data_IF_613435130725
#
_entry.id   IF_613435130725
#
_cell.length_a   1.000
_cell.length_b   1.000
_cell.length_c   1.000
_cell.angle_alpha   90.00
_cell.angle_beta   90.00
_cell.angle_gamma   90.00
#
_symmetry.space_group_name_H-M   'P 1'
#
loop_
_entity.id
_entity.type
_entity.pdbx_description
1 polymer ?
#
# COMPACT_ATOMS: atom_id res chain seq x y z
N UNK A 1 4.25 -27.03 12.47
CA UNK A 1 3.62 -26.67 10.76
C UNK A 1 3.46 -25.22 9.99
N UNK A 2 2.20 -25.37 10.79
CA UNK A 2 1.55 -23.55 10.32
C UNK A 2 2.20 -22.59 10.81
N UNK A 3 3.09 -22.91 11.59
CA UNK A 3 3.86 -21.59 12.09
C UNK A 3 5.39 -21.65 11.42
N UNK A 4 5.88 -22.07 11.05
CA UNK A 4 7.13 -22.51 9.88
C UNK A 4 6.70 -22.16 8.51
N UNK A 5 5.30 -22.52 7.88
CA UNK A 5 4.76 -22.41 6.69
C UNK A 5 4.57 -20.58 6.61
N UNK A 6 3.66 -20.31 7.75
CA UNK A 6 3.67 -18.68 7.79
C UNK A 6 4.91 -17.46 7.61
N UNK A 7 6.17 -18.36 8.45
CA UNK A 7 7.24 -18.05 8.24
C UNK A 7 7.98 -17.35 6.83
N UNK A 8 7.89 -18.74 6.46
CA UNK A 8 8.62 -18.99 4.98
C UNK A 8 8.32 -18.71 3.86
N UNK A 9 6.70 -18.60 4.22
CA UNK A 9 5.76 -17.63 3.46
C UNK A 9 5.92 -15.85 3.64
N UNK A 10 6.21 -15.89 4.98
CA UNK A 10 6.44 -13.88 5.00
C UNK A 10 8.34 -13.48 4.57
N UNK A 11 9.20 -14.96 4.48
CA UNK A 11 10.64 -14.19 3.83
C UNK A 11 10.05 -14.57 2.34
N UNK A 12 9.65 -15.31 1.51
CA UNK A 12 9.06 -15.16 0.22
C UNK A 12 8.17 -14.13 -0.52
N UNK A 13 7.40 -13.45 0.37
CA UNK A 13 6.76 -12.31 0.06
C UNK A 13 7.86 -11.06 -0.25
N UNK A 14 8.58 -11.61 1.42
CA UNK A 14 9.40 -10.16 1.54
C UNK A 14 10.66 -10.11 0.50
N UNK A 15 11.22 -11.49 0.18
CA UNK A 15 12.55 -11.39 -0.40
C UNK A 15 12.27 -11.72 -2.32
N UNK A 16 11.71 -12.81 -2.34
CA UNK A 16 11.64 -13.16 -3.85
C UNK A 16 10.58 -12.90 -4.87
N UNK A 17 9.39 -12.07 -3.69
CA UNK A 17 8.02 -11.49 -4.68
C UNK A 17 8.78 -10.56 -5.85
N UNK A 18 8.49 -10.20 -6.78
CA UNK A 18 9.26 -9.85 -7.78
C UNK A 18 8.28 -8.11 -8.15
N UNK A 19 8.13 -7.86 -6.61
CA UNK A 19 7.51 -5.99 -6.67
C UNK A 19 7.97 -4.85 -7.87
N UNK A 20 9.17 -5.08 -8.06
CA UNK A 20 9.69 -3.88 -9.16
C UNK A 20 9.10 -4.44 -10.30
N UNK A 21 9.37 -5.52 -10.78
CA UNK A 21 9.07 -6.00 -11.93
C UNK A 21 7.93 -5.56 -11.92
N UNK A 22 7.03 -5.95 -11.44
CA UNK A 22 5.55 -5.58 -11.45
C UNK A 22 4.89 -4.43 -11.64
N UNK A 23 5.63 -3.83 -10.78
CA UNK A 23 5.50 -2.44 -11.07
C UNK A 23 5.73 -1.27 -11.81
N UNK A 24 7.02 -2.11 -12.79
CA UNK A 24 7.40 -1.50 -13.94
C UNK A 24 6.44 -1.53 -14.85
N UNK A 25 6.48 -3.41 -15.46
CA UNK A 25 5.37 -3.89 -16.47
C UNK A 25 4.09 -2.85 -15.76
N UNK A 26 3.15 -2.43 -14.64
CA UNK A 26 1.86 -2.28 -14.36
C UNK A 26 1.93 -0.58 -15.05
N UNK A 27 2.78 -0.11 -14.58
CA UNK A 27 3.11 1.66 -14.64
C UNK A 27 3.78 1.83 -15.89
N UNK A 28 4.43 0.92 -16.81
CA UNK A 28 4.65 1.98 -18.50
C UNK A 28 4.09 2.15 -19.12
N UNK A 29 2.28 2.17 -19.45
CA UNK A 29 1.60 2.45 -20.09
C UNK A 29 0.71 3.95 -19.93
N UNK A 30 1.17 4.64 -18.77
CA UNK A 30 0.99 5.74 -18.32
C UNK A 30 1.45 7.05 -19.33
N UNK A 31 1.33 8.07 -20.61
CA UNK A 31 1.12 8.67 -20.87
C UNK A 31 1.31 9.77 -20.43
N UNK A 32 0.12 10.53 -19.96
CA UNK A 32 -0.31 12.08 -19.99
C UNK A 32 0.18 11.99 -18.85
N UNK A 33 1.00 13.61 -18.32
CA UNK A 33 1.33 13.77 -17.12
C UNK A 33 0.48 14.10 -15.54
N UNK A 34 -0.62 14.62 -16.53
CA UNK A 34 -1.67 14.76 -15.27
C UNK A 34 -2.51 13.29 -14.57
N UNK A 35 -2.41 12.47 -15.51
CA UNK A 35 -2.90 10.97 -15.44
C UNK A 35 -1.43 10.37 -14.47
N UNK A 36 -0.70 10.76 -14.20
CA UNK A 36 0.39 10.08 -13.57
C UNK A 36 0.79 11.01 -11.96
N UNK A 37 0.39 12.47 -11.58
CA UNK A 37 -0.02 12.78 -10.49
C UNK A 37 -1.00 11.97 -10.19
N UNK A 38 -2.49 11.70 -10.55
CA UNK A 38 -3.78 11.05 -9.97
C UNK A 38 -3.47 9.97 -9.59
N UNK A 39 -2.95 9.30 -10.46
CA UNK A 39 -2.05 7.92 -10.24
C UNK A 39 -1.34 7.66 -8.75
N UNK A 40 -0.49 8.49 -8.90
CA UNK A 40 0.28 8.70 -7.84
C UNK A 40 -0.19 8.80 -6.08
N UNK A 41 -1.18 9.86 -6.55
CA UNK A 41 -2.18 10.07 -5.01
C UNK A 41 -2.96 8.84 -4.92
N UNK A 42 -3.38 8.21 -5.41
CA UNK A 42 -4.29 6.74 -5.84
C UNK A 42 -3.73 5.59 -5.07
N UNK A 43 -1.76 5.70 -5.53
CA UNK A 43 -1.57 4.41 -5.07
C UNK A 43 -0.60 4.59 -3.49
N UNK A 44 -0.90 6.35 -3.01
CA UNK A 44 -0.08 6.62 -1.51
C UNK A 44 -1.67 6.56 -0.96
N UNK A 45 -2.69 6.31 -1.57
CA UNK A 45 -4.09 6.18 -0.36
C UNK A 45 -3.83 5.09 -0.48
N UNK A 46 -4.13 4.19 -1.03
CA UNK A 46 -4.18 2.77 -0.99
C UNK A 46 -3.52 1.82 -0.25
N UNK A 47 -1.16 2.29 -0.32
CA UNK A 47 -0.68 2.41 0.79
C UNK A 47 -1.12 2.52 2.19
N UNK A 48 -1.92 4.06 2.92
CA UNK A 48 -2.18 4.16 3.96
C UNK A 48 -3.30 3.26 4.34
N UNK A 49 -4.44 2.83 3.67
CA UNK A 49 -5.39 1.41 3.93
C UNK A 49 -4.65 0.48 4.38
N UNK A 50 -4.05 0.15 3.12
CA UNK A 50 -3.09 -1.75 3.57
C UNK A 50 -2.55 -1.51 4.92
N UNK A 51 -1.66 -0.50 5.00
CA UNK A 51 -0.65 -0.11 6.14
C UNK A 51 -1.68 -0.21 7.67
N UNK A 52 -3.16 0.65 7.47
CA UNK A 52 -3.91 0.32 8.83
C UNK A 52 -4.43 -0.37 9.22
N UNK A 53 -4.73 -1.55 8.46
CA UNK A 53 -5.08 -3.08 8.07
C UNK A 53 -4.01 -3.87 8.57
N UNK A 54 -2.99 -4.03 8.33
CA UNK A 54 -1.86 -4.77 8.41
C UNK A 54 -1.17 -4.10 10.19
N UNK A 55 -1.41 -3.36 10.47
CA UNK A 55 -1.26 -2.34 11.80
C UNK A 55 -2.41 -3.20 13.42
N UNK A 56 -3.15 -3.18 12.39
CA UNK A 56 -4.87 -4.32 13.17
C UNK A 56 -4.55 -5.23 13.09
N UNK A 57 -4.01 -6.42 12.21
CA UNK A 57 -3.59 -7.66 12.15
C UNK A 57 -2.31 -8.11 13.04
N UNK A 58 -1.63 -6.65 13.16
CA UNK A 58 -0.16 -7.03 14.24
C UNK A 58 -0.83 -7.21 15.77
N UNK A 59 -1.44 -6.24 15.61
CA UNK A 59 -2.48 -6.47 17.45
C UNK A 59 -3.01 -7.34 17.49
N UNK A 60 -3.28 -8.81 16.43
CA UNK A 60 -3.97 -9.94 16.86
C UNK A 60 -3.02 -10.31 18.02
N UNK A 61 -4.18 -10.47 19.14
CA UNK A 61 -3.03 -11.64 20.18
C UNK A 61 -4.16 -12.91 20.71
N UNK A 62 -4.69 -13.59 19.51
CA UNK A 62 -4.94 -14.92 19.50
C UNK A 62 -4.30 -15.90 20.07
N UNK A 63 -4.62 -16.69 21.09
CA UNK A 63 -3.71 -17.63 21.70
C UNK A 63 -3.19 -18.95 20.59
N UNK A 64 -2.15 -18.95 20.18
CA UNK A 64 -1.27 -20.01 19.66
C UNK A 64 -0.35 -21.14 20.49
N UNK A 65 -0.58 -22.15 20.14
CA UNK A 65 0.03 -23.21 20.75
C UNK A 65 -0.24 -23.66 21.93
N UNK A 66 0.90 -23.18 22.92
CA UNK A 66 0.65 -22.95 24.66
C UNK A 66 0.68 -20.99 25.07
N UNK A 67 0.92 -20.23 23.90
CA UNK A 67 0.82 -18.95 24.33
C UNK A 67 -0.31 -18.43 24.61
N UNK A 68 -0.77 -17.34 25.72
CA UNK A 68 -1.78 -16.93 25.85
C UNK A 68 -1.50 -15.14 26.48
N UNK A 69 -1.15 -14.64 25.44
CA UNK A 69 -0.96 -13.10 25.65
C UNK A 69 -2.08 -12.31 25.97
N UNK A 70 -2.22 -11.37 26.71
CA UNK A 70 -3.18 -10.34 27.31
C UNK A 70 -3.88 -9.56 25.59
N UNK A 71 -5.09 -9.84 26.09
CA UNK A 71 -5.94 -9.21 24.39
C UNK A 71 -5.84 -7.86 24.78
N UNK A 72 -5.44 -6.83 23.49
CA UNK A 72 -4.94 -5.37 23.79
C UNK A 72 -6.36 -4.68 22.52
N UNK A 73 -6.96 -5.91 22.12
CA UNK A 73 -7.93 -4.90 21.05
C UNK A 73 -9.28 -5.17 21.82
N UNK A 74 -10.22 -4.75 21.05
CA UNK A 74 -11.84 -4.51 21.61
C UNK A 74 -12.22 -5.80 21.27
N UNK A 75 -12.85 -6.45 22.74
CA UNK A 75 -13.46 -7.81 22.75
C UNK A 75 -13.94 -8.84 21.45
N UNK A 76 -15.21 -7.35 20.59
CA UNK A 76 -15.99 -8.02 20.09
C UNK A 76 -14.62 -8.34 18.38
N UNK A 77 -13.81 -7.69 18.12
CA UNK A 77 -12.91 -7.55 16.87
C UNK A 77 -11.75 -8.76 17.07
N UNK A 78 -11.39 -8.95 19.03
CA UNK A 78 -10.45 -10.12 19.03
C UNK A 78 -10.71 -11.70 19.39
N UNK A 79 -12.49 -11.44 19.00
CA UNK A 79 -13.20 -12.62 19.11
C UNK A 79 -12.59 -13.24 17.62
N UNK A 80 -13.12 -12.36 16.71
CA UNK A 80 -13.77 -12.73 15.43
C UNK A 80 -11.86 -12.98 14.64
N UNK A 81 -11.27 -12.31 15.30
CA UNK A 81 -9.48 -12.78 14.55
C UNK A 81 -8.86 -14.12 15.50
N UNK A 82 -9.32 -14.46 16.57
CA UNK A 82 -9.27 -15.71 17.35
C UNK A 82 -10.28 -16.96 16.43
N UNK A 83 -11.01 -16.57 16.24
CA UNK A 83 -12.15 -17.62 16.02
C UNK A 83 -10.88 -18.04 14.41
N UNK A 84 -10.67 -16.79 13.80
CA UNK A 84 -9.72 -16.98 12.45
C UNK A 84 -8.27 -17.55 12.32
N UNK A 85 -8.03 -17.05 13.62
CA UNK A 85 -6.32 -17.93 14.10
C UNK A 85 -6.94 -19.44 14.51
N UNK A 86 -7.98 -19.86 14.79
CA UNK A 86 -8.32 -21.10 15.25
C UNK A 86 -8.78 -22.16 14.30
N UNK A 87 -9.18 -21.69 12.96
CA UNK A 87 -9.95 -22.67 11.69
C UNK A 87 -8.63 -22.23 10.65
N UNK A 88 -7.94 -21.48 10.75
CA UNK A 88 -6.31 -21.29 10.34
C UNK A 88 -5.34 -22.00 10.54
N UNK A 89 -5.76 -23.06 11.97
CA UNK A 89 -4.29 -23.03 12.62
C UNK A 89 -2.86 -22.07 12.98
N UNK A 90 -3.56 -21.18 13.01
CA UNK A 90 -2.55 -19.75 13.60
C UNK A 90 -1.78 -19.67 12.43
N UNK A 91 -1.84 -20.01 11.34
CA UNK A 91 -1.57 -19.44 9.49
C UNK A 91 -2.22 -18.72 9.15
N UNK A 92 -3.63 -18.14 9.52
CA UNK A 92 -3.81 -17.20 8.48
C UNK A 92 -3.45 -15.53 8.32
N UNK A 93 -3.41 -15.26 9.76
CA UNK A 93 -3.28 -13.51 10.38
C UNK A 93 -1.76 -13.51 9.48
N UNK A 94 -0.76 -14.10 10.46
CA UNK A 94 0.79 -13.84 9.52
C UNK A 94 0.57 -14.05 8.20
N UNK A 95 -0.26 -14.83 7.56
CA UNK A 95 0.01 -15.31 5.99
C UNK A 95 -1.08 -13.57 5.29
N UNK A 96 -1.76 -13.20 5.33
CA UNK A 96 -2.55 -11.80 4.98
C UNK A 96 -1.45 -11.14 5.59
N UNK A 97 -0.94 -10.88 6.96
CA UNK A 97 0.10 -9.87 6.73
C UNK A 97 1.25 -9.73 5.80
N UNK A 98 1.93 -11.30 5.49
CA UNK A 98 3.40 -11.31 4.69
C UNK A 98 2.53 -10.92 3.33
N UNK A 99 1.38 -11.38 2.74
CA UNK A 99 0.72 -11.11 1.23
C UNK A 99 0.69 -9.42 1.16
N UNK A 100 0.13 -8.78 2.10
CA UNK A 100 0.15 -7.65 2.17
C UNK A 100 1.39 -6.45 2.53
N UNK A 101 2.15 -7.42 3.17
CA UNK A 101 3.93 -6.65 2.90
C UNK A 101 3.94 -6.86 1.38
N UNK A 102 3.99 -7.83 0.88
CA UNK A 102 4.76 -7.98 -0.84
C UNK A 102 3.57 -6.80 -1.30
N UNK A 103 2.17 -6.22 -1.40
CA UNK A 103 1.65 -5.26 -1.82
C UNK A 103 2.03 -3.90 -1.41
N UNK A 104 2.32 -3.51 -0.15
CA UNK A 104 3.39 -2.82 0.29
C UNK A 104 4.17 -2.62 -0.73
N UNK A 105 5.23 -3.51 -1.01
CA UNK A 105 6.52 -3.05 -1.75
C UNK A 105 6.38 -2.73 -3.30
N UNK A 106 5.19 -3.85 -3.92
CA UNK A 106 4.79 -3.26 -5.03
C UNK A 106 4.22 -1.64 -4.88
N UNK A 107 3.68 -1.31 -4.37
CA UNK A 107 2.91 0.28 -4.29
C UNK A 107 3.96 1.02 -4.07
N UNK A 108 5.44 0.79 -3.42
CA UNK A 108 6.34 1.34 -2.99
C UNK A 108 7.15 1.20 -3.92
N UNK A 109 6.95 0.42 -5.33
CA UNK A 109 7.99 0.29 -6.34
C UNK A 109 7.40 1.25 -7.81
N UNK A 110 5.86 1.38 -7.52
CA UNK A 110 5.11 1.91 -8.32
C UNK A 110 5.20 3.15 -8.20
N UNK A 111 5.28 3.64 -6.85
CA UNK A 111 5.45 5.08 -6.29
C UNK A 111 7.20 5.46 -7.27
N UNK A 112 7.87 4.74 -6.61
CA UNK A 112 9.12 5.20 -7.40
C UNK A 112 9.10 5.20 -8.73
N UNK A 113 8.52 4.36 -9.12
CA UNK A 113 8.68 4.32 -10.95
C UNK A 113 8.00 5.66 -11.18
N UNK A 114 6.85 6.30 -10.91
CA UNK A 114 6.03 7.42 -11.40
C UNK A 114 6.65 8.51 -11.24
N UNK A 115 7.33 8.46 -10.52
CA UNK A 115 8.26 9.71 -9.41
C UNK A 115 9.58 9.69 -10.67
N UNK A 116 10.04 9.05 -10.98
CA UNK A 116 10.76 8.81 -12.05
C UNK A 116 10.60 9.57 -13.39
N UNK A 117 9.27 8.74 -13.86
CA UNK A 117 8.51 9.27 -14.84
C UNK A 117 8.20 10.77 -15.09
N UNK A 118 7.17 11.16 -14.04
CA UNK A 118 7.06 12.70 -13.96
C UNK A 118 8.47 13.38 -13.91
N UNK A 119 9.47 13.19 -13.35
CA UNK A 119 10.85 13.95 -13.18
C UNK A 119 11.31 13.79 -14.54
N UNK A 120 11.42 13.12 -15.04
CA UNK A 120 11.95 12.98 -16.87
C UNK A 120 10.80 13.68 -17.92
N UNK A 121 9.65 14.05 -17.70
CA UNK A 121 9.38 15.02 -18.12
C UNK A 121 9.94 16.84 -18.36
N UNK A 122 10.50 17.16 -19.09
CA UNK A 122 11.00 18.92 -18.84
C UNK A 122 9.99 19.79 -19.38
N UNK A 123 9.07 19.91 -18.58
CA UNK A 123 8.19 20.92 -18.61
C UNK A 123 7.11 21.08 -17.60
N UNK A 124 7.21 20.11 -16.26
CA UNK A 124 6.37 20.28 -15.87
C UNK A 124 6.16 21.82 -14.63
N UNK A 125 6.90 23.10 -14.88
CA UNK A 125 7.12 23.92 -13.58
C UNK A 125 6.87 25.24 -14.52
N UNK A 126 5.26 25.44 -15.06
CA UNK A 126 5.14 27.21 -14.94
C UNK A 126 3.45 27.13 -15.17
N UNK A 127 2.74 27.81 -14.63
CA UNK A 127 1.70 28.78 -14.85
C UNK A 127 0.38 27.35 -14.58
N UNK A 128 0.01 27.64 -13.49
CA UNK A 128 -1.52 27.85 -12.81
C UNK A 128 -1.72 29.58 -14.20
N UNK A 129 -2.24 29.79 -14.77
CA UNK A 129 -2.92 30.90 -15.27
C UNK A 129 -3.85 31.86 -14.34
N UNK A 130 -3.21 32.52 -13.67
CA UNK A 130 -4.47 33.34 -13.13
C UNK A 130 -4.84 34.30 -14.32
N UNK A 131 -6.24 34.26 -15.00
CA UNK A 131 -6.68 35.04 -15.79
C UNK A 131 -6.71 36.44 -15.04
N UNK A 132 -5.49 37.89 -15.91
CA UNK A 132 -5.64 38.74 -15.83
C UNK A 132 -7.06 39.39 -16.69
N UNK A 133 -7.92 40.28 -15.63
CA UNK A 133 -8.73 40.62 -16.13
C UNK A 133 -8.72 41.94 -16.79
N UNK A 134 -8.83 42.08 -18.32
CA UNK A 134 -8.55 43.00 -18.98
C UNK A 134 -8.81 44.40 -18.99
N UNK A 135 -8.00 45.23 -18.83
CA UNK A 135 -7.88 47.21 -19.05
C UNK A 135 -8.93 47.30 -20.32
N UNK A 136 -9.71 47.79 -20.30
CA UNK A 136 -10.49 48.31 -20.98
C UNK A 136 -10.86 49.13 -21.19
N UNK A 137 -10.25 50.14 -22.54
CA UNK A 137 -10.18 51.45 -22.86
C UNK A 137 -10.15 52.69 -21.87
N UNK A 138 -9.26 53.27 -22.27
CA UNK A 138 -8.89 54.80 -22.44
C UNK A 138 -8.67 55.76 -23.92
N UNK A 139 -9.78 55.65 -24.56
CA UNK A 139 -9.60 57.46 -25.50
C UNK A 139 -10.45 56.48 -27.15
N UNK A 140 -11.46 57.55 -26.62
CA UNK A 140 -12.05 58.33 -27.79
C UNK A 140 -13.57 58.92 -27.49
#
# INVERSE_FOLDING_TARGET
EAIHLARDFGYVCETEFPSRQVAEYLCRNHAEPTDLYRRKEVLLATKGMVKEFVDLLNQDRSPLCNTRPQNILEPNIQRHLTHFSLITHGFGSPAIVAALTAVQNFLNESVKYLEKQINSYPGGTTHLGSVDPKKEDAKK
#
